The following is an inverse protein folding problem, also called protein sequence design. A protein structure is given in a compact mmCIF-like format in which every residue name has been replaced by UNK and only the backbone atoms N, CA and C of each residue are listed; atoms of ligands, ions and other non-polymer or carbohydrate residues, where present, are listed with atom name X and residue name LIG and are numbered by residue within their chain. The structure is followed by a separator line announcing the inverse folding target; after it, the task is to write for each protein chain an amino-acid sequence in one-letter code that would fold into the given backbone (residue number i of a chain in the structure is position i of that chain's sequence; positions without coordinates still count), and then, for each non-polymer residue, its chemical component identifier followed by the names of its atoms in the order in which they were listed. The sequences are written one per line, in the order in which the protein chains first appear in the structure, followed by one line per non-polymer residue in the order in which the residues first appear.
data_IF_863356768692
#
_entry.id   IF_863356768692
#
_cell.length_a   1.000
_cell.length_b   1.000
_cell.length_c   1.000
_cell.angle_alpha   90.00
_cell.angle_beta   90.00
_cell.angle_gamma   90.00
#
_symmetry.space_group_name_H-M   'P 1'
#
loop_
_entity.id
_entity.type
_entity.pdbx_description
1 polymer ?
#
# COMPACT_ATOMS: atom_id res chain seq x y z
N UNK A 1 16.42 53.48 22.98
CA UNK A 1 15.40 52.42 22.15
C UNK A 1 14.47 51.40 23.09
N UNK A 2 13.95 51.26 22.89
CA UNK A 2 12.46 51.89 22.77
C UNK A 2 11.08 51.25 23.65
N UNK A 3 10.89 52.27 24.89
CA UNK A 3 9.78 51.52 25.70
C UNK A 3 8.53 51.53 24.96
N UNK A 4 7.94 52.19 24.21
CA UNK A 4 7.07 51.86 23.05
C UNK A 4 7.03 50.72 22.53
N UNK A 5 8.33 50.22 21.60
CA UNK A 5 8.48 49.11 20.95
C UNK A 5 8.09 47.68 22.42
N UNK A 6 8.28 47.91 23.27
CA UNK A 6 7.64 46.50 24.29
C UNK A 6 6.56 46.88 24.40
N UNK A 7 6.10 47.89 24.95
CA UNK A 7 4.78 47.73 24.84
C UNK A 7 3.27 47.65 23.70
N UNK A 8 4.14 47.63 22.75
CA UNK A 8 3.17 46.75 21.30
C UNK A 8 2.97 45.51 21.10
N UNK A 9 4.63 44.83 21.65
CA UNK A 9 4.47 43.69 21.86
C UNK A 9 3.92 42.95 22.76
N UNK A 10 3.62 43.97 23.92
CA UNK A 10 3.22 43.14 25.27
C UNK A 10 1.40 43.26 24.94
N UNK A 11 1.37 44.41 23.96
CA UNK A 11 -0.09 44.34 23.25
C UNK A 11 -0.52 43.25 22.33
N UNK A 12 0.73 42.85 21.63
CA UNK A 12 0.12 41.44 20.81
C UNK A 12 0.14 40.25 21.08
N UNK A 13 1.23 40.12 22.70
CA UNK A 13 1.14 38.79 23.23
C UNK A 13 -0.76 38.94 24.10
N UNK A 14 -1.20 39.81 24.54
CA UNK A 14 -2.37 39.56 25.06
C UNK A 14 -3.34 39.20 24.10
N UNK A 15 -3.01 40.24 22.94
CA UNK A 15 -4.01 39.69 21.71
C UNK A 15 -4.16 37.74 21.72
N UNK A 16 -2.63 37.42 21.58
CA UNK A 16 -2.61 36.18 20.97
C UNK A 16 -3.08 35.60 22.08
N UNK A 17 -3.23 35.31 23.73
CA UNK A 17 -4.14 35.05 24.20
C UNK A 17 -5.49 34.82 24.26
N UNK A 18 -6.30 36.25 23.84
CA UNK A 18 -7.55 35.98 23.13
C UNK A 18 -7.90 35.51 21.96
N UNK A 19 -7.17 35.47 20.94
CA UNK A 19 -7.28 34.88 20.13
C UNK A 19 -6.89 32.66 20.15
N UNK A 20 -6.29 32.51 20.73
CA UNK A 20 -6.29 31.15 21.66
C UNK A 20 -7.39 31.01 22.52
N UNK A 21 -7.87 31.31 23.37
CA UNK A 21 -8.90 31.22 23.88
C UNK A 21 -10.39 31.56 23.79
N UNK A 22 -10.55 32.24 21.92
CA UNK A 22 -11.50 32.08 21.32
C UNK A 22 -11.40 31.00 20.30
N UNK A 23 -10.42 30.64 19.73
CA UNK A 23 -10.14 28.96 18.96
C UNK A 23 -10.05 28.16 19.80
N UNK A 24 -9.89 28.06 21.29
CA UNK A 24 -10.43 27.04 22.00
C UNK A 24 -11.98 26.48 22.39
N UNK A 25 -12.50 28.39 21.91
CA UNK A 25 -14.15 28.05 22.80
C UNK A 25 -14.84 27.62 21.41
N UNK A 26 -14.09 28.06 20.34
CA UNK A 26 -14.61 27.37 19.17
C UNK A 26 -14.51 26.03 18.75
N UNK A 27 -13.54 25.54 18.68
CA UNK A 27 -12.67 24.04 18.76
C UNK A 27 -14.12 23.00 19.43
N UNK A 28 -14.53 23.43 20.86
CA UNK A 28 -15.27 22.93 21.79
C UNK A 28 -16.77 23.14 21.02
N UNK A 29 -16.85 24.22 20.33
CA UNK A 29 -18.71 24.04 19.77
C UNK A 29 -18.13 23.33 18.84
N UNK A 30 -17.46 22.71 17.54
CA UNK A 30 -16.91 22.22 16.72
C UNK A 30 -17.35 20.71 16.96
N UNK A 31 -16.37 20.56 18.44
CA UNK A 31 -16.59 19.23 18.39
C UNK A 31 -18.31 19.14 18.93
N UNK A 32 -19.19 19.28 19.48
CA UNK A 32 -20.79 18.98 19.67
C UNK A 32 -21.41 19.54 18.62
N UNK A 33 -20.97 20.08 17.55
CA UNK A 33 -21.63 20.19 16.37
C UNK A 33 -21.30 18.55 15.81
N UNK A 34 -20.21 17.56 16.07
CA UNK A 34 -19.68 16.96 15.18
C UNK A 34 -20.18 15.75 15.63
N UNK A 35 -20.54 15.80 17.03
CA UNK A 35 -21.67 14.66 17.92
C UNK A 35 -22.58 15.02 17.26
N UNK A 36 -23.26 15.87 17.15
CA UNK A 36 -24.94 15.98 17.06
C UNK A 36 -24.61 15.73 15.42
N UNK A 37 -23.70 15.73 14.62
CA UNK A 37 -23.77 15.17 12.92
C UNK A 37 -23.92 13.84 13.11
N UNK A 38 -23.23 13.38 13.82
CA UNK A 38 -23.01 11.71 14.16
C UNK A 38 -24.42 11.24 14.19
N UNK A 39 -24.65 12.17 15.30
CA UNK A 39 -26.20 11.25 15.61
C UNK A 39 -27.91 11.41 14.62
N UNK A 40 -27.20 12.53 13.32
CA UNK A 40 -28.50 12.61 12.44
C UNK A 40 -27.70 11.86 11.51
N UNK A 41 -26.69 11.22 11.30
CA UNK A 41 -26.00 10.90 9.97
C UNK A 41 -25.71 11.74 9.11
N UNK A 42 -25.29 12.81 9.15
CA UNK A 42 -24.82 13.88 8.45
C UNK A 42 -23.54 14.43 8.11
N UNK A 43 -23.32 14.70 7.10
CA UNK A 43 -21.84 14.97 6.43
C UNK A 43 -21.04 15.88 7.97
N UNK A 44 -19.59 15.77 7.75
CA UNK A 44 -18.91 16.48 8.70
C UNK A 44 -18.75 17.80 8.09
N UNK A 45 -18.16 17.95 6.88
CA UNK A 45 -17.50 18.62 5.48
C UNK A 45 -18.33 19.25 4.72
N UNK A 46 -18.39 20.23 4.90
CA UNK A 46 -19.71 21.08 4.22
C UNK A 46 -19.49 22.54 3.42
N UNK A 47 -18.91 22.60 1.93
CA UNK A 47 -18.29 23.48 1.31
C UNK A 47 -19.03 25.05 1.16
N UNK A 48 -20.41 24.37 0.91
CA UNK A 48 -21.14 26.01 0.50
C UNK A 48 -21.40 26.15 2.45
N UNK A 49 -21.29 25.34 3.30
CA UNK A 49 -21.79 26.25 4.39
C UNK A 49 -20.58 27.37 4.09
N UNK A 50 -19.11 26.98 4.89
CA UNK A 50 -17.63 27.32 4.06
C UNK A 50 -17.23 28.42 3.73
N UNK A 51 -18.17 28.29 2.38
CA UNK A 51 -17.99 29.43 1.47
C UNK A 51 -18.98 30.72 2.45
N UNK A 52 -19.87 30.14 2.97
CA UNK A 52 -20.78 31.08 3.30
C UNK A 52 -20.90 31.80 4.39
N UNK A 53 -19.95 31.25 5.72
CA UNK A 53 -18.63 31.85 6.57
C UNK A 53 -17.81 32.96 6.59
N UNK A 54 -17.10 32.20 4.88
CA UNK A 54 -15.91 33.00 4.48
C UNK A 54 -16.45 34.57 4.07
N UNK A 55 -17.38 34.52 3.29
CA UNK A 55 -18.29 35.31 2.72
C UNK A 55 -18.44 36.66 3.84
N UNK A 56 -19.43 35.96 4.88
CA UNK A 56 -19.83 37.09 5.86
C UNK A 56 -18.59 37.65 6.42
N UNK A 57 -17.42 36.85 6.76
CA UNK A 57 -16.61 37.42 7.49
C UNK A 57 -16.06 38.62 6.85
N UNK A 58 -15.32 38.10 4.96
CA UNK A 58 -15.06 39.55 4.16
C UNK A 58 -16.13 40.45 3.83
N UNK A 59 -17.68 40.27 4.23
CA UNK A 59 -18.20 41.49 3.97
C UNK A 59 -17.91 42.56 5.20
N UNK A 60 -17.20 41.60 6.11
CA UNK A 60 -17.41 42.57 7.68
C UNK A 60 -15.36 42.94 7.63
N UNK A 61 -15.00 42.65 6.81
CA UNK A 61 -13.21 42.70 7.01
C UNK A 61 -13.23 44.51 6.66
N UNK A 62 -13.04 45.14 7.44
CA UNK A 62 -12.49 46.59 7.46
C UNK A 62 -10.83 46.89 7.77
N UNK A 63 -10.32 45.72 7.21
CA UNK A 63 -8.24 45.78 7.58
C UNK A 63 -8.17 45.59 8.59
N UNK A 64 -6.64 45.95 8.80
CA UNK A 64 -5.58 45.77 7.74
C UNK A 64 -5.55 45.15 6.68
N UNK A 65 -5.72 43.63 7.30
CA UNK A 65 -5.28 42.61 6.17
C UNK A 65 -6.22 42.23 5.19
N UNK A 66 -5.69 42.26 4.00
CA UNK A 66 -7.25 42.33 2.99
C UNK A 66 -7.58 40.84 2.98
N UNK A 67 -8.56 40.47 1.99
CA UNK A 67 -9.83 39.72 1.56
C UNK A 67 -8.34 38.02 1.66
N UNK A 68 -7.60 38.52 1.23
CA UNK A 68 -7.32 36.84 0.76
C UNK A 68 -6.68 36.20 2.14
N UNK A 69 -5.79 37.17 2.73
CA UNK A 69 -5.06 36.75 3.82
C UNK A 69 -6.29 36.34 4.83
N UNK A 70 -7.17 37.07 5.36
CA UNK A 70 -8.23 36.77 6.07
C UNK A 70 -8.70 35.48 5.28
N UNK A 71 -8.89 35.61 4.41
CA UNK A 71 -10.02 33.72 3.78
C UNK A 71 -8.95 32.67 4.11
N UNK A 72 -7.42 33.02 4.38
CA UNK A 72 -6.69 31.99 4.36
C UNK A 72 -6.39 31.30 5.91
N UNK A 73 -6.51 32.55 6.43
CA UNK A 73 -6.46 32.03 8.00
C UNK A 73 -7.50 31.48 8.69
N UNK A 74 -8.83 32.01 8.14
CA UNK A 74 -10.18 31.62 8.34
C UNK A 74 -10.06 29.96 7.81
N UNK A 75 -10.06 29.88 6.70
CA UNK A 75 -9.83 28.32 6.24
C UNK A 75 -8.98 27.65 7.00
N UNK A 76 -7.66 27.41 7.49
CA UNK A 76 -7.14 26.70 8.38
C UNK A 76 -7.53 26.66 9.54
N UNK A 77 -8.35 27.95 10.10
CA UNK A 77 -9.29 27.66 11.29
C UNK A 77 -10.46 26.33 11.14
N UNK A 78 -10.80 26.41 10.04
CA UNK A 78 -11.92 25.57 9.08
C UNK A 78 -11.51 24.18 9.41
N UNK A 79 -10.82 24.03 8.74
CA UNK A 79 -9.78 22.62 8.44
C UNK A 79 -9.13 22.28 10.19
N UNK A 80 -8.78 22.67 10.88
CA UNK A 80 -8.49 22.59 11.42
C UNK A 80 -10.19 22.28 12.98
N UNK A 81 -10.96 22.90 12.46
CA UNK A 81 -12.23 22.59 13.28
C UNK A 81 -12.86 21.29 12.61
N UNK A 82 -12.93 21.23 11.27
CA UNK A 82 -13.49 19.97 10.78
C UNK A 82 -12.95 18.72 11.46
N UNK A 83 -11.33 18.60 11.44
CA UNK A 83 -10.76 17.73 12.12
C UNK A 83 -11.29 17.45 13.62
N UNK A 84 -11.83 18.34 14.18
CA UNK A 84 -12.34 18.21 15.24
C UNK A 84 -13.41 17.89 15.87
N UNK A 85 -14.49 17.67 14.45
CA UNK A 85 -15.66 16.71 14.37
C UNK A 85 -15.49 15.26 14.29
N UNK A 86 -14.31 14.56 13.54
CA UNK A 86 -14.17 13.31 12.62
C UNK A 86 -14.03 12.33 14.17
N UNK A 87 -14.45 11.67 13.96
CA UNK A 87 -14.47 10.37 15.04
C UNK A 87 -13.06 10.18 15.98
N UNK A 88 -12.62 9.44 17.01
CA UNK A 88 -11.64 8.73 17.18
C UNK A 88 -11.16 7.94 16.47
N UNK A 89 -11.90 6.90 15.90
CA UNK A 89 -11.87 6.05 14.84
C UNK A 89 -11.47 6.53 13.76
N UNK A 90 -11.92 7.86 13.05
CA UNK A 90 -11.96 8.69 11.63
C UNK A 90 -10.35 9.70 11.64
N UNK A 91 -10.35 9.68 13.08
CA UNK A 91 -8.53 10.49 13.42
C UNK A 91 -7.80 9.12 13.67
N UNK A 92 -7.48 7.87 13.30
CA UNK A 92 -6.75 6.77 13.65
C UNK A 92 -7.08 5.29 12.46
N UNK A 93 -6.75 5.54 11.43
CA UNK A 93 -6.52 4.63 9.99
C UNK A 93 -6.91 3.30 10.94
N UNK A 94 -7.19 2.20 10.75
CA UNK A 94 -7.20 0.45 11.20
C UNK A 94 -5.74 -0.06 10.82
N UNK A 95 -5.65 0.58 9.32
CA UNK A 95 -3.58 0.41 9.14
C UNK A 95 -2.85 1.01 10.01
N UNK A 96 -3.10 1.95 10.88
CA UNK A 96 -1.89 2.87 11.43
C UNK A 96 -1.51 2.09 12.48
N UNK A 97 -0.32 2.49 13.21
CA UNK A 97 0.30 2.05 14.41
C UNK A 97 0.01 2.51 15.49
N UNK A 98 -0.81 3.61 15.20
CA UNK A 98 -1.25 4.56 16.32
C UNK A 98 -2.83 4.17 16.67
N UNK A 99 -3.05 3.14 16.28
CA UNK A 99 -4.48 2.41 16.42
C UNK A 99 -4.07 1.20 16.89
N UNK A 100 -2.98 0.40 16.26
CA UNK A 100 -2.42 -0.71 16.50
C UNK A 100 -1.15 -1.00 17.06
N UNK A 101 -0.51 -0.42 17.74
CA UNK A 101 1.29 -0.30 17.38
C UNK A 101 2.19 -1.82 16.89
N UNK A 102 1.21 -3.19 17.68
CA UNK A 102 2.13 -3.90 16.79
C UNK A 102 1.63 -4.30 15.81
N UNK A 103 3.07 -5.71 14.67
CA UNK A 103 3.16 -5.71 14.06
C UNK A 103 1.83 -6.13 13.84
N UNK A 104 1.41 -6.53 12.57
CA UNK A 104 0.32 -7.75 11.88
C UNK A 104 1.27 -8.97 11.13
N UNK A 105 0.70 -10.04 11.54
CA UNK A 105 1.64 -11.13 10.96
C UNK A 105 0.53 -12.45 10.45
N UNK A 106 0.70 -12.34 8.86
CA UNK A 106 -0.32 -12.97 7.93
C UNK A 106 0.32 -14.15 7.81
N UNK A 107 -0.59 -15.71 8.96
CA UNK A 107 0.06 -17.21 8.48
C UNK A 107 -0.80 -17.82 7.71
N UNK A 108 -0.04 -18.49 7.33
CA UNK A 108 -0.87 -19.92 6.11
C UNK A 108 -0.64 -21.01 7.21
N UNK A 109 -1.69 -22.20 6.21
CA UNK A 109 -1.63 -23.60 6.71
C UNK A 109 -0.48 -24.00 6.32
N UNK A 110 -0.27 -23.98 5.21
CA UNK A 110 1.38 -24.74 5.34
C UNK A 110 2.79 -24.65 5.72
N UNK A 111 2.04 -23.19 7.03
CA UNK A 111 3.10 -23.20 7.85
C UNK A 111 3.99 -21.55 7.08
N UNK A 112 3.79 -20.98 5.93
CA UNK A 112 4.07 -19.59 5.31
C UNK A 112 3.73 -18.83 6.15
N UNK A 113 4.15 -17.90 6.99
CA UNK A 113 4.39 -16.31 7.60
C UNK A 113 4.63 -15.09 6.66
N UNK A 114 4.51 -14.49 6.99
CA UNK A 114 4.83 -12.56 6.74
C UNK A 114 4.62 -12.09 7.62
N UNK A 115 5.60 -11.12 7.95
CA UNK A 115 5.55 -9.90 8.87
C UNK A 115 5.95 -10.27 10.33
N UNK A 116 6.21 -11.96 10.32
CA UNK A 116 7.12 -12.08 11.63
C UNK A 116 8.28 -11.51 12.29
N UNK A 117 8.86 -10.77 11.33
CA UNK A 117 10.26 -10.31 11.24
C UNK A 117 11.45 -11.27 10.71
N UNK A 118 10.82 -12.58 10.26
CA UNK A 118 11.29 -13.82 8.89
C UNK A 118 11.27 -13.19 7.53
N UNK A 119 12.16 -13.24 6.88
CA UNK A 119 12.06 -12.40 5.23
C UNK A 119 11.62 -13.64 4.56
N UNK A 120 10.32 -13.21 3.89
CA UNK A 120 9.44 -14.29 2.98
C UNK A 120 10.15 -13.93 1.61
N UNK A 121 10.15 -14.85 0.65
CA UNK A 121 10.16 -14.65 -0.99
C UNK A 121 8.76 -15.31 -2.11
N UNK A 122 8.28 -14.67 -2.05
CA UNK A 122 7.46 -15.10 -3.47
C UNK A 122 7.42 -14.75 -5.17
N UNK A 123 7.95 -16.59 -5.34
CA UNK A 123 8.88 -16.08 -6.65
C UNK A 123 7.64 -17.15 -7.80
N UNK A 124 7.87 -17.14 -8.95
CA UNK A 124 6.69 -17.55 -9.84
C UNK A 124 6.76 -16.78 -11.02
N UNK A 125 6.19 -17.33 -12.18
CA UNK A 125 5.95 -16.65 -13.19
C UNK A 125 5.27 -15.14 -13.40
N UNK A 126 5.08 -14.94 -14.29
CA UNK A 126 5.10 -13.33 -14.40
C UNK A 126 2.92 -13.57 -15.15
N UNK A 127 2.81 -14.77 -15.78
CA UNK A 127 1.64 -15.18 -16.54
C UNK A 127 1.62 -16.87 -16.05
N UNK A 128 0.40 -17.64 -16.29
CA UNK A 128 -0.23 -18.94 -15.86
C UNK A 128 -0.25 -19.62 -17.64
N UNK A 129 0.74 -19.92 -17.99
CA UNK A 129 0.74 -20.63 -19.47
C UNK A 129 0.26 -21.72 -19.49
N UNK A 130 0.54 -22.30 -19.16
CA UNK A 130 0.53 -24.13 -19.03
C UNK A 130 0.48 -24.44 -17.53
N UNK A 131 0.08 -25.74 -17.29
CA UNK A 131 0.64 -26.50 -15.81
C UNK A 131 2.21 -27.13 -15.89
N UNK A 132 2.63 -27.01 -16.71
CA UNK A 132 3.58 -27.94 -17.07
C UNK A 132 4.97 -26.95 -16.62
N UNK A 133 4.27 -25.48 -17.11
CA UNK A 133 5.01 -24.43 -16.80
C UNK A 133 5.26 -23.60 -15.33
N UNK A 134 3.73 -23.72 -15.06
CA UNK A 134 4.16 -23.45 -13.57
C UNK A 134 4.65 -24.60 -12.65
N UNK A 135 4.83 -25.83 -12.76
CA UNK A 135 4.57 -27.13 -11.73
C UNK A 135 6.41 -27.02 -12.01
N UNK A 136 7.32 -26.77 -13.08
CA UNK A 136 8.78 -27.06 -13.49
C UNK A 136 9.29 -25.53 -12.28
N UNK A 137 8.79 -24.44 -12.38
CA UNK A 137 8.86 -23.34 -11.14
C UNK A 137 8.67 -24.05 -9.78
N UNK A 138 7.68 -24.53 -9.77
CA UNK A 138 7.09 -24.89 -8.33
C UNK A 138 7.73 -25.97 -7.98
N UNK A 139 8.27 -26.98 -8.60
CA UNK A 139 9.46 -28.14 -8.20
C UNK A 139 10.81 -27.58 -7.22
N UNK A 140 10.83 -26.59 -8.66
CA UNK A 140 11.79 -26.06 -8.15
C UNK A 140 12.21 -25.09 -6.34
N UNK A 141 10.90 -24.36 -6.48
CA UNK A 141 10.68 -23.49 -4.65
C UNK A 141 10.39 -24.40 -4.08
N UNK A 142 9.77 -25.55 -4.09
CA UNK A 142 9.50 -26.56 -3.54
C UNK A 142 10.90 -27.12 -2.76
N UNK A 143 12.17 -27.73 -3.68
CA UNK A 143 13.38 -28.03 -3.07
C UNK A 143 14.00 -27.25 -2.30
N UNK A 144 13.34 -25.77 -2.92
CA UNK A 144 14.41 -24.88 -1.93
C UNK A 144 13.36 -24.61 -0.50
N UNK A 145 12.18 -25.08 -0.33
CA UNK A 145 11.64 -25.06 1.20
C UNK A 145 10.68 -23.43 1.09
N UNK A 146 11.00 -23.23 -0.04
CA UNK A 146 9.91 -22.02 -0.10
C UNK A 146 8.19 -22.35 -0.03
N UNK A 147 7.24 -21.15 0.66
CA UNK A 147 5.97 -21.61 0.94
C UNK A 147 5.06 -20.54 -0.15
N UNK A 148 5.50 -19.88 -1.13
CA UNK A 148 4.56 -19.44 -2.26
C UNK A 148 5.35 -19.45 -3.80
N UNK A 149 4.14 -18.90 -4.28
CA UNK A 149 4.19 -19.08 -5.58
C UNK A 149 3.64 -18.27 -6.45
N UNK A 150 3.83 -17.16 -6.80
CA UNK A 150 2.69 -16.20 -7.67
C UNK A 150 2.94 -16.90 -9.13
N UNK A 151 1.27 -16.47 -9.74
CA UNK A 151 0.84 -16.45 -11.19
C UNK A 151 0.28 -16.03 -11.43
N UNK A 152 0.30 -14.89 -12.88
CA UNK A 152 -0.95 -14.44 -13.33
C UNK A 152 -2.00 -14.99 -14.29
N UNK A 153 -3.19 -15.40 -13.19
CA UNK A 153 -4.28 -15.73 -14.33
C UNK A 153 -5.10 -15.06 -15.07
N UNK A 154 -5.05 -13.55 -14.47
CA UNK A 154 -5.59 -12.80 -15.28
C UNK A 154 -4.21 -11.34 -15.25
N UNK A 155 -4.62 -10.76 -16.16
CA UNK A 155 -3.19 -9.83 -16.94
C UNK A 155 -4.10 -8.48 -17.35
N UNK A 156 -3.61 -7.27 -16.16
CA UNK A 156 -3.38 -6.22 -16.94
C UNK A 156 -2.88 -5.65 -17.99
N UNK A 157 -2.97 -5.78 -19.32
CA UNK A 157 -2.41 -5.12 -20.37
C UNK A 157 -2.34 -3.93 -21.00
N UNK A 158 -1.71 -3.27 -20.90
CA UNK A 158 -1.48 -1.80 -21.96
C UNK A 158 -2.06 -2.14 -23.17
N UNK A 159 -2.27 -3.05 -23.82
CA UNK A 159 -2.43 -3.58 -25.52
C UNK A 159 -3.51 -4.53 -25.09
N UNK A 160 -4.71 -4.69 -25.72
CA UNK A 160 -6.25 -5.42 -25.69
C UNK A 160 -5.41 -6.83 -26.43
N UNK A 161 -4.51 -6.64 -27.25
CA UNK A 161 -4.42 -8.03 -28.26
C UNK A 161 -3.38 -8.48 -27.92
N UNK A 162 -2.81 -8.10 -26.43
CA UNK A 162 -1.56 -9.02 -25.63
C UNK A 162 -2.29 -10.07 -25.12
N UNK A 163 -1.56 -11.02 -24.52
CA UNK A 163 -2.11 -12.05 -23.83
C UNK A 163 -3.03 -11.64 -22.56
N UNK A 164 -3.65 -11.78 -22.55
CA UNK A 164 -5.25 -11.11 -21.46
C UNK A 164 -4.90 -12.18 -19.75
N UNK A 165 -4.06 -13.80 -19.90
CA UNK A 165 -4.23 -14.49 -19.28
C UNK A 165 -5.29 -15.82 -19.37
N UNK A 166 -5.13 -16.74 -18.89
CA UNK A 166 -6.36 -17.68 -19.23
C UNK A 166 -6.81 -17.64 -17.72
N UNK A 167 -7.42 -16.94 -17.32
CA UNK A 167 -8.60 -16.47 -16.38
C UNK A 167 -8.83 -18.02 -15.69
N UNK A 168 -9.84 -18.44 -15.57
CA UNK A 168 -10.66 -19.50 -14.51
C UNK A 168 -9.98 -20.79 -14.85
N UNK A 169 -9.42 -20.83 -15.90
CA UNK A 169 -8.62 -22.13 -16.31
C UNK A 169 -6.68 -21.92 -15.38
N UNK A 170 -6.41 -21.11 -15.50
CA UNK A 170 -5.41 -20.33 -14.64
C UNK A 170 -5.21 -20.31 -13.37
N UNK A 171 -6.30 -20.11 -12.60
CA UNK A 171 -6.65 -20.60 -11.09
C UNK A 171 -6.79 -21.72 -11.16
N UNK A 172 -7.41 -23.07 -11.94
CA UNK A 172 -7.48 -23.84 -11.68
C UNK A 172 -6.10 -24.59 -11.51
N UNK A 173 -4.84 -24.45 -12.66
CA UNK A 173 -3.49 -24.46 -12.09
C UNK A 173 -2.94 -24.37 -11.71
N UNK A 174 -3.07 -23.25 -11.25
CA UNK A 174 -2.42 -22.52 -9.80
C UNK A 174 -3.28 -23.29 -8.85
N UNK A 175 -4.00 -23.60 -8.69
CA UNK A 175 -4.99 -24.54 -7.43
C UNK A 175 -4.42 -25.98 -7.50
N UNK A 176 -4.06 -26.81 -8.12
CA UNK A 176 -3.48 -27.79 -8.95
C UNK A 176 -1.94 -27.93 -8.46
N UNK A 177 -0.95 -27.07 -8.72
CA UNK A 177 0.09 -26.99 -7.83
C UNK A 177 0.28 -26.49 -6.98
N UNK A 178 -0.46 -26.04 -5.97
CA UNK A 178 -1.18 -25.59 -5.09
C UNK A 178 -0.76 -27.22 -3.77
N UNK A 179 -2.05 -27.84 -4.39
CA UNK A 179 -2.24 -29.13 -3.83
C UNK A 179 -0.91 -30.46 -3.91
N UNK A 180 -0.35 -29.98 -5.09
CA UNK A 180 0.95 -31.12 -5.81
C UNK A 180 2.10 -30.81 -4.76
N UNK A 181 2.27 -29.56 -4.75
CA UNK A 181 3.72 -28.88 -4.39
C UNK A 181 3.76 -28.41 -2.90
N UNK A 182 2.34 -28.30 -2.34
CA UNK A 182 2.06 -27.64 -0.96
C UNK A 182 2.57 -26.19 -1.00
N UNK A 183 2.59 -24.99 -2.05
CA UNK A 183 2.82 -24.09 -1.85
C UNK A 183 1.34 -22.91 -2.13
N UNK A 184 1.61 -21.61 -0.70
CA UNK A 184 0.67 -20.77 -1.52
C UNK A 184 0.37 -20.05 -2.51
N UNK A 185 -0.21 -19.82 -3.17
CA UNK A 185 -0.88 -19.21 -4.28
C UNK A 185 -1.10 -18.27 -4.52
N UNK A 186 -0.49 -17.39 -5.29
CA UNK A 186 -0.27 -15.24 -5.36
C UNK A 186 -0.95 -15.08 -6.60
N UNK A 187 -2.07 -14.62 -6.81
CA UNK A 187 -2.95 -14.55 -8.62
C UNK A 187 -3.49 -12.79 -8.12
N UNK A 188 -3.18 -12.45 -9.25
CA UNK A 188 -4.05 -10.40 -9.38
C UNK A 188 -5.58 -11.33 -9.75
N UNK A 189 -6.68 -10.43 -9.24
CA UNK A 189 -7.56 -9.82 -9.21
C UNK A 189 -7.88 -8.79 -9.81
N UNK A 190 -8.92 -8.26 -11.07
CA UNK A 190 -9.04 -7.54 -11.67
C UNK A 190 -10.39 -6.85 -11.44
N UNK A 191 -11.40 -7.86 -11.32
CA UNK A 191 -12.74 -7.69 -10.99
C UNK A 191 -13.17 -8.18 -9.73
N UNK A 192 -13.96 -6.98 -9.34
CA UNK A 192 -15.07 -7.52 -7.96
C UNK A 192 -15.58 -8.89 -8.21
N UNK A 193 -16.41 -9.20 -9.43
CA UNK A 193 -17.33 -10.41 -9.65
C UNK A 193 -16.20 -11.34 -9.52
N UNK A 194 -14.76 -11.76 -9.61
CA UNK A 194 -14.00 -13.00 -9.55
C UNK A 194 -13.66 -13.34 -8.51
N UNK A 195 -13.94 -12.16 -6.94
CA UNK A 195 -14.04 -13.18 -5.89
C UNK A 195 -14.00 -14.53 -5.51
N UNK A 196 -15.56 -14.30 -5.54
CA UNK A 196 -15.95 -15.63 -5.85
C UNK A 196 -15.45 -16.91 -6.19
N UNK A 197 -15.15 -17.27 -7.33
CA UNK A 197 -14.57 -17.93 -8.44
C UNK A 197 -13.26 -18.07 -7.60
N UNK A 198 -12.17 -17.22 -7.27
CA UNK A 198 -10.74 -17.15 -6.92
C UNK A 198 -10.70 -17.54 -5.84
N UNK A 199 -11.69 -17.24 -4.35
CA UNK A 199 -11.75 -17.97 -3.31
C UNK A 199 -11.61 -19.30 -3.06
N UNK A 200 -12.15 -20.52 -4.25
CA UNK A 200 -11.99 -21.81 -4.45
C UNK A 200 -10.46 -22.03 -4.68
N UNK A 201 -9.83 -21.09 -5.18
CA UNK A 201 -8.59 -21.78 -6.17
C UNK A 201 -7.40 -20.61 -4.82
N UNK A 202 -7.17 -19.78 -4.70
CA UNK A 202 -6.37 -18.82 -4.51
C UNK A 202 -5.69 -18.63 -2.53
N UNK A 203 -4.80 -18.58 -2.30
CA UNK A 203 -4.42 -17.99 -1.00
C UNK A 203 -4.12 -16.71 -0.78
N UNK A 204 -3.75 -16.15 -1.61
CA UNK A 204 -3.40 -15.02 -1.57
C UNK A 204 -4.11 -13.99 -2.55
N UNK A 205 -4.94 -12.88 -2.87
CA UNK A 205 -5.42 -11.81 -3.87
C UNK A 205 -4.35 -11.26 -3.75
N UNK A 206 -3.23 -10.63 -4.81
CA UNK A 206 -3.28 -9.51 -4.81
C UNK A 206 -3.76 -8.80 -5.91
N UNK A 207 -3.97 -7.46 -5.39
CA UNK A 207 -4.30 -6.03 -5.85
C UNK A 207 -3.27 -5.87 -6.68
N UNK A 208 -3.16 -5.52 -7.94
CA UNK A 208 -2.28 -4.96 -9.23
C UNK A 208 -2.09 -3.48 -8.85
N UNK A 209 -0.80 -2.86 -8.90
CA UNK A 209 -0.68 -1.42 -9.27
C UNK A 209 -1.73 -0.62 -9.78
N UNK A 210 -2.34 -1.02 -11.22
CA UNK A 210 -3.29 -0.18 -11.87
C UNK A 210 -4.18 -0.32 -11.32
N UNK A 211 -4.81 -0.97 -10.56
CA UNK A 211 -6.11 -1.46 -9.11
C UNK A 211 -6.09 -0.57 -8.25
N UNK A 212 -4.45 -0.10 -7.92
CA UNK A 212 -4.63 0.49 -6.26
C UNK A 212 -5.82 1.32 -5.96
N UNK A 213 -6.35 2.08 -6.95
CA UNK A 213 -7.75 3.17 -6.59
C UNK A 213 -8.45 2.47 -6.86
N UNK A 214 -8.99 1.45 -7.92
CA UNK A 214 -10.50 0.61 -8.17
C UNK A 214 -10.56 -0.01 -6.75
N UNK A 215 -11.52 1.26 -6.06
CA UNK A 215 -12.07 1.64 -4.96
C UNK A 215 -13.15 0.18 -4.68
N UNK A 216 -14.14 -0.63 -5.76
CA UNK A 216 -15.06 -1.44 -5.55
C UNK A 216 -14.20 -2.41 -5.03
N UNK A 217 -13.24 -2.55 -5.90
CA UNK A 217 -12.69 -3.95 -5.83
C UNK A 217 -11.65 -3.93 -4.50
N UNK A 218 -11.16 -3.20 -4.08
CA UNK A 218 -10.89 -3.27 -3.02
C UNK A 218 -11.43 -3.12 -2.06
N UNK A 219 -12.92 -2.63 -1.72
CA UNK A 219 -14.22 -2.84 -0.58
C UNK A 219 -14.26 -4.50 -0.73
N UNK A 220 -14.17 -5.06 -2.18
CA UNK A 220 -14.76 -6.66 -2.13
C UNK A 220 -13.99 -7.48 -1.84
N UNK A 221 -12.49 -7.38 -2.01
CA UNK A 221 -11.34 -7.59 -1.18
C UNK A 221 -10.87 -7.83 0.24
N UNK A 222 -11.78 -6.66 0.61
CA UNK A 222 -11.94 -6.35 2.32
C UNK A 222 -13.27 -7.06 3.19
N UNK A 223 -14.05 -7.57 1.60
CA UNK A 223 -15.00 -8.88 2.28
C UNK A 223 -14.66 -10.01 2.74
N UNK A 224 -13.60 -10.54 1.61
CA UNK A 224 -12.93 -11.44 2.32
C UNK A 224 -12.23 -12.02 2.96
N UNK A 225 -12.26 -13.02 3.60
CA UNK A 225 -11.27 -13.71 5.01
C UNK A 225 -10.05 -13.96 4.30
N UNK A 226 -9.57 -13.56 3.02
CA UNK A 226 -8.16 -13.87 2.38
C UNK A 226 -7.06 -13.12 2.37
N UNK A 227 -6.11 -13.23 2.94
CA UNK A 227 -4.60 -12.35 2.61
C UNK A 227 -5.13 -11.84 1.09
N UNK A 228 -4.93 -10.71 1.32
CA UNK A 228 -4.30 -9.34 -0.04
C UNK A 228 -3.19 -9.18 -0.04
N UNK A 229 -2.69 -9.45 -0.95
CA UNK A 229 -1.09 -8.03 -1.77
C UNK A 229 -1.62 -7.08 -2.39
N UNK A 230 -1.59 -6.00 -1.67
CA UNK A 230 -1.40 -4.86 -2.56
C UNK A 230 -0.27 -3.80 -2.38
N UNK A 231 -0.26 -4.30 -4.35
CA UNK A 231 0.68 -2.90 -4.86
C UNK A 231 -0.05 -1.78 -5.09
N UNK A 232 1.45 -0.51 -4.56
CA UNK A 232 1.52 0.20 -4.76
C UNK A 232 1.18 0.74 -6.19
N UNK A 233 0.35 1.61 -6.67
CA UNK A 233 0.03 2.38 -7.82
C UNK A 233 0.98 3.27 -8.27
N UNK A 234 1.18 3.10 -9.86
CA UNK A 234 2.11 3.99 -10.21
C UNK A 234 2.80 4.91 -9.93
N UNK A 235 2.12 6.14 -9.78
CA UNK A 235 2.62 7.22 -9.01
C UNK A 235 1.55 7.36 -8.37
N UNK A 236 0.96 6.53 -6.97
CA UNK A 236 -0.09 7.02 -6.11
C UNK A 236 1.47 7.29 -4.79
N UNK A 237 1.69 8.40 -4.02
CA UNK A 237 1.80 9.09 -3.12
C UNK A 237 1.52 7.66 -1.98
N UNK A 238 2.95 8.01 -0.91
CA UNK A 238 2.53 6.55 0.64
C UNK A 238 0.98 7.24 1.25
N UNK A 239 0.50 8.69 1.27
CA UNK A 239 -0.58 8.19 2.11
C UNK A 239 -2.13 7.74 1.02
N UNK A 240 -1.99 7.67 -0.20
CA UNK A 240 -2.59 7.51 -1.28
C UNK A 240 -2.68 5.71 -1.00
N UNK A 241 -1.66 5.28 -0.43
CA UNK A 241 -1.06 3.74 -0.77
C UNK A 241 -1.99 3.21 0.66
N UNK A 242 -1.56 3.97 2.07
CA UNK A 242 -2.15 3.59 3.09
C UNK A 242 -3.73 3.98 3.16
N UNK A 243 -4.23 4.80 2.32
CA UNK A 243 -5.66 5.34 2.05
C UNK A 243 -6.49 3.99 1.32
N UNK A 244 -5.71 3.40 0.44
CA UNK A 244 -6.03 1.72 -0.40
C UNK A 244 -6.00 0.76 0.53
N UNK A 245 -5.06 0.87 1.37
CA UNK A 245 -5.15 -0.34 2.48
C UNK A 245 -6.29 -0.28 3.35
N UNK A 246 -6.25 1.29 3.52
CA UNK A 246 -7.61 1.21 4.76
C UNK A 246 -9.16 1.18 3.86
N UNK A 247 -9.22 0.93 2.98
CA UNK A 247 -10.42 0.81 1.99
C UNK A 247 -10.62 -0.66 2.24
N UNK A 248 -9.67 -1.42 2.10
CA UNK A 248 -9.65 -2.56 2.22
C UNK A 248 -10.18 -3.45 4.29
N UNK A 249 -9.53 -2.86 4.73
CA UNK A 249 -9.41 -3.12 6.44
C UNK A 249 -10.78 -2.39 6.79
N UNK A 250 -11.22 -1.28 6.29
CA UNK A 250 -12.53 -0.83 6.59
C UNK A 250 -13.96 -1.66 6.21
N UNK A 251 -13.67 -2.61 5.41
CA UNK A 251 -14.54 -3.69 5.13
C UNK A 251 -14.48 -5.14 6.37
N UNK A 252 -13.53 -4.58 6.91
CA UNK A 252 -13.11 -6.35 8.16
C UNK A 252 -12.13 -7.13 7.90
N UNK A 253 -10.97 -7.22 6.77
CA UNK A 253 -10.20 -8.07 6.37
C UNK A 253 -8.61 -7.16 6.49
N UNK A 254 -8.47 -7.44 7.95
CA UNK A 254 -7.04 -6.89 8.29
C UNK A 254 -5.48 -7.63 7.74
N UNK A 255 -5.85 -8.89 6.88
CA UNK A 255 -4.89 -9.81 6.19
C UNK A 255 -4.16 -8.76 5.28
N UNK A 256 -3.80 -7.65 5.51
CA UNK A 256 -3.16 -6.92 4.32
C UNK A 256 -1.54 -6.78 4.17
N UNK A 257 -1.05 -7.21 3.12
CA UNK A 257 0.55 -7.07 2.95
C UNK A 257 0.58 -6.24 1.71
N UNK A 258 1.43 -4.75 1.80
CA UNK A 258 1.92 -3.58 1.23
C UNK A 258 2.73 -4.63 0.21
N UNK A 259 2.97 -4.07 -1.24
CA UNK A 259 4.26 -3.88 -2.22
C UNK A 259 4.43 -3.00 -2.96
N UNK A 260 6.03 -2.48 -2.45
CA UNK A 260 6.30 -1.64 -3.01
C UNK A 260 6.90 -2.15 -4.31
N UNK A 261 6.65 -1.46 -5.81
CA UNK A 261 7.23 -1.95 -6.94
C UNK A 261 7.60 -1.12 -7.84
N UNK A 262 8.07 0.18 -7.05
CA UNK A 262 8.69 1.46 -8.50
C UNK A 262 7.53 2.41 -8.68
N UNK A 263 7.82 3.70 -8.77
CA UNK A 263 7.34 4.51 -8.83
C UNK A 263 8.02 5.02 -10.58
N UNK A 264 6.51 5.58 -11.38
CA UNK A 264 6.87 6.44 -12.74
C UNK A 264 7.77 7.60 -12.26
N UNK A 265 8.99 8.20 -12.73
CA UNK A 265 9.36 9.04 -12.72
C UNK A 265 10.21 9.62 -14.27
N UNK A 266 11.12 10.38 -14.67
CA UNK A 266 11.47 11.20 -15.66
C UNK A 266 12.40 9.94 -16.31
N UNK A 267 13.06 9.12 -15.25
CA UNK A 267 13.67 8.06 -15.73
C UNK A 267 13.78 6.89 -16.91
N UNK A 268 14.63 7.04 -17.69
CA UNK A 268 14.32 5.68 -19.03
C UNK A 268 15.36 4.70 -18.73
N UNK A 269 16.36 4.60 -17.87
CA UNK A 269 17.51 3.86 -17.69
C UNK A 269 16.42 2.49 -17.05
N UNK A 270 15.47 2.65 -16.75
CA UNK A 270 15.14 1.70 -15.73
C UNK A 270 13.38 1.58 -16.04
N UNK A 271 12.41 0.67 -15.63
CA UNK A 271 11.04 0.68 -15.97
C UNK A 271 9.84 1.68 -15.14
N UNK A 272 10.70 1.75 -13.99
CA UNK A 272 10.47 2.31 -13.20
C UNK A 272 11.33 2.36 -11.93
N UNK A 273 11.53 4.04 -11.24
CA UNK A 273 12.70 3.90 -10.19
C UNK A 273 12.02 3.43 -8.83
N UNK A 274 12.47 2.45 -8.28
CA UNK A 274 11.86 1.50 -6.96
C UNK A 274 12.57 2.51 -6.16
N UNK A 275 11.05 2.57 -5.06
CA UNK A 275 11.30 3.78 -4.42
C UNK A 275 11.62 3.23 -3.11
N UNK A 276 12.88 2.99 -2.58
CA UNK A 276 13.31 1.72 -1.32
C UNK A 276 12.91 2.53 0.13
N UNK A 277 12.82 4.14 -0.11
CA UNK A 277 12.34 5.08 1.46
C UNK A 277 11.32 4.53 1.92
N UNK A 278 10.17 4.09 0.58
CA UNK A 278 8.77 3.78 0.93
C UNK A 278 8.46 2.84 2.05
N UNK A 279 9.27 1.54 1.97
CA UNK A 279 9.63 0.28 2.89
C UNK A 279 9.98 0.59 4.91
N UNK A 280 10.84 1.57 5.13
CA UNK A 280 10.62 1.84 6.21
C UNK A 280 9.65 2.89 6.52
N UNK A 281 8.92 3.85 6.06
CA UNK A 281 8.17 4.95 5.66
C UNK A 281 7.13 3.94 6.19
N UNK A 282 6.53 3.15 5.65
CA UNK A 282 5.15 2.02 5.45
C UNK A 282 5.43 1.38 6.89
N UNK A 283 6.27 0.31 6.92
CA UNK A 283 7.13 -0.08 8.29
C UNK A 283 7.02 0.68 9.37
N UNK A 284 6.87 1.85 9.43
CA UNK A 284 6.71 2.82 10.85
C UNK A 284 5.35 3.74 10.93
N UNK A 285 4.82 3.88 9.40
CA UNK A 285 3.26 4.18 10.11
C UNK A 285 2.25 3.84 9.74
N UNK A 286 2.49 2.06 9.47
CA UNK A 286 1.54 1.30 9.65
C UNK A 286 2.17 -0.30 10.46
N UNK A 287 0.86 -1.03 10.37
CA UNK A 287 1.70 -2.39 11.54
C UNK A 287 1.24 -3.35 10.02
N UNK A 288 1.29 -3.34 9.09
CA UNK A 288 1.32 -3.73 7.65
C UNK A 288 2.49 -4.74 7.43
N UNK A 289 2.54 -5.74 7.16
CA UNK A 289 4.16 -6.41 6.63
C UNK A 289 3.99 -5.44 5.03
N UNK A 290 5.26 -5.61 4.62
CA UNK A 290 5.85 -4.80 3.89
C UNK A 290 6.86 -5.60 2.79
N UNK A 291 6.43 -6.02 1.12
CA UNK A 291 7.41 -6.82 0.23
C UNK A 291 7.92 -5.82 -0.41
N UNK A 292 8.96 -6.15 -1.75
CA UNK A 292 9.58 -5.20 -2.43
C UNK A 292 9.41 -6.21 -3.83
N UNK A 293 9.19 -5.98 -4.46
CA UNK A 293 9.07 -6.15 -6.51
C UNK A 293 9.89 -5.86 -6.95
N UNK A 294 11.14 -6.81 -7.07
CA UNK A 294 12.25 -6.16 -8.19
C UNK A 294 12.34 -6.20 -9.43
N UNK A 295 10.83 -7.19 -9.82
CA UNK A 295 11.11 -7.38 -11.05
C UNK A 295 10.28 -6.34 -11.76
N UNK A 296 9.34 -5.51 -11.52
CA UNK A 296 8.45 -4.98 -11.85
C UNK A 296 8.82 -3.30 -11.63
N UNK A 297 9.34 -3.02 -10.56
CA UNK A 297 10.52 -2.01 -10.49
C UNK A 297 11.16 -1.78 -11.22
N UNK A 298 12.27 -2.57 -11.22
CA UNK A 298 13.46 -2.18 -12.39
C UNK A 298 13.62 -2.56 -13.84
N UNK A 299 12.51 -3.09 -13.86
CA UNK A 299 12.76 -4.06 -15.20
C UNK A 299 13.34 -4.44 -16.01
N UNK A 300 14.16 -5.10 -15.10
CA UNK A 300 15.65 -5.40 -15.76
C UNK A 300 16.39 -6.38 -14.81
N UNK A 301 16.78 -7.41 -15.53
CA UNK A 301 17.81 -9.24 -14.51
C UNK A 301 18.45 -8.14 -13.89
N UNK A 302 19.90 -7.42 -14.92
CA UNK A 302 20.60 -7.69 -14.49
C UNK A 302 21.01 -6.63 -12.87
N UNK A 303 20.03 -6.05 -12.31
CA UNK A 303 20.01 -4.92 -11.19
C UNK A 303 18.64 -5.66 -10.07
N UNK A 304 17.78 -6.28 -10.38
CA UNK A 304 17.35 -7.60 -9.86
C UNK A 304 18.17 -7.93 -8.53
N UNK A 305 19.32 -8.41 -8.41
CA UNK A 305 20.33 -8.84 -7.09
C UNK A 305 20.35 -7.63 -6.78
N UNK A 306 20.68 -6.62 -6.87
CA UNK A 306 21.60 -5.99 -6.24
C UNK A 306 20.32 -4.89 -5.37
N UNK A 307 18.95 -4.88 -6.07
CA UNK A 307 17.79 -4.42 -5.45
C UNK A 307 17.18 -5.25 -4.28
N UNK A 308 17.47 -6.00 -4.96
CA UNK A 308 16.48 -7.74 -3.71
C UNK A 308 17.67 -7.32 -2.38
N UNK A 309 18.53 -7.41 -2.92
CA UNK A 309 19.89 -7.51 -1.19
C UNK A 309 19.08 -5.45 -1.06
N UNK A 310 19.00 -4.60 -1.22
CA UNK A 310 18.64 -3.39 -0.79
C UNK A 310 17.60 -3.49 0.03
N UNK A 311 16.51 -3.78 -0.30
CA UNK A 311 14.99 -4.74 -0.31
C UNK A 311 14.90 -5.18 1.33
N UNK A 312 15.83 -6.76 0.97
CA UNK A 312 16.18 -6.67 2.75
C UNK A 312 16.87 -6.10 3.50
N UNK A 313 18.02 -5.43 3.28
CA UNK A 313 18.69 -4.28 4.25
C UNK A 313 18.02 -3.08 4.63
N UNK A 314 16.59 -2.93 3.82
CA UNK A 314 15.91 -1.34 4.22
C UNK A 314 15.10 -1.97 4.97
N UNK A 315 14.85 -3.33 5.57
CA UNK A 315 14.07 -3.96 6.63
C UNK A 315 12.54 -4.45 5.75
N UNK A 316 12.84 -5.01 4.21
CA UNK A 316 11.37 -5.50 3.75
C UNK A 316 10.72 -6.93 4.26
N UNK A 317 10.03 -7.37 4.71
CA UNK A 317 9.13 -8.60 5.00
C UNK A 317 9.67 -9.85 4.04
N UNK A 318 10.22 -9.26 2.95
CA UNK A 318 10.50 -9.94 2.01
C UNK A 318 10.54 -9.62 0.41
N UNK A 319 11.20 -10.57 -0.46
CA UNK A 319 10.52 -10.35 -1.94
C UNK A 319 9.87 -10.59 -2.78
N UNK A 320 9.68 -10.03 -3.84
CA UNK A 320 9.32 -10.77 -5.09
C UNK A 320 9.83 -10.28 -5.97
N UNK A 321 9.68 -11.49 -7.13
CA UNK A 321 10.05 -11.61 -8.59
C UNK A 321 10.38 -12.73 -9.11
N UNK A 322 10.09 -12.51 -10.30
CA UNK A 322 9.30 -13.53 -11.78
C UNK A 322 10.27 -14.19 -12.07
N UNK A 323 9.80 -15.06 -12.12
CA UNK A 323 10.42 -16.76 -12.67
C UNK A 323 9.87 -17.78 -13.66
N UNK A 324 10.70 -17.88 -14.44
CA UNK A 324 9.95 -18.44 -15.81
C UNK A 324 10.63 -19.88 -16.33
N UNK A 325 10.01 -21.21 -16.93
CA UNK A 325 11.37 -22.38 -17.15
C UNK A 325 12.22 -21.58 -18.31
N UNK A 326 11.38 -20.69 -19.29
CA UNK A 326 11.92 -20.37 -20.72
C UNK A 326 11.21 -19.36 -20.47
N UNK A 327 12.35 -17.97 -20.51
CA UNK A 327 11.51 -16.78 -20.69
C UNK A 327 11.42 -16.26 -22.35
N UNK A 328 12.13 -16.59 -22.92
CA UNK A 328 12.37 -16.51 -24.26
C UNK A 328 11.56 -16.45 -25.07
N UNK A 329 10.26 -17.67 -24.50
CA UNK A 329 8.69 -17.97 -25.13
C UNK A 329 7.97 -17.14 -24.23
N UNK A 330 7.99 -16.48 -23.32
CA UNK A 330 6.97 -16.39 -22.15
C UNK A 330 6.03 -15.14 -22.68
N UNK A 331 4.93 -15.39 -22.62
CA UNK A 331 3.44 -14.89 -22.91
C UNK A 331 3.97 -13.05 -22.43
N UNK A 332 4.32 -12.73 -21.58
CA UNK A 332 4.36 -11.47 -20.99
C UNK A 332 5.90 -11.51 -19.84
N UNK A 333 6.65 -10.14 -20.00
CA UNK A 333 8.04 -9.99 -19.37
C UNK A 333 9.09 -10.86 -19.39
N UNK A 334 9.30 -11.48 -21.41
CA UNK A 334 9.96 -12.22 -21.65
C UNK A 334 11.25 -11.68 -21.35
N UNK A 335 11.47 -10.30 -21.47
CA UNK A 335 13.00 -9.34 -21.15
C UNK A 335 13.23 -9.33 -20.02
N UNK A 336 12.31 -9.65 -18.80
CA UNK A 336 12.48 -9.85 -16.98
C UNK A 336 12.39 -10.86 -16.43
N UNK A 337 12.12 -11.60 -16.88
CA UNK A 337 12.16 -13.10 -16.26
C UNK A 337 13.28 -13.93 -15.81
N UNK A 338 13.96 -14.04 -15.01
CA UNK A 338 14.63 -15.20 -14.53
C UNK A 338 14.51 -16.68 -15.03
N UNK A 339 15.59 -17.20 -16.01
CA UNK A 339 15.76 -18.93 -16.06
C UNK A 339 15.47 -19.21 -14.63
N UNK A 340 15.46 -20.81 -14.91
CA UNK A 340 15.61 -21.24 -13.44
C UNK A 340 17.41 -21.49 -13.60
N UNK A 341 18.20 -21.07 -14.02
CA UNK A 341 19.64 -21.31 -14.02
C UNK A 341 19.86 -19.49 -13.17
N UNK A 342 19.40 -18.60 -13.77
CA UNK A 342 19.67 -17.49 -13.09
C UNK A 342 18.92 -16.87 -11.79
N UNK A 343 17.90 -17.94 -11.73
CA UNK A 343 16.98 -17.86 -10.54
C UNK A 343 17.85 -18.79 -9.35
N UNK A 344 18.87 -19.28 -9.49
CA UNK A 344 19.85 -20.47 -9.08
C UNK A 344 20.90 -19.37 -8.30
N UNK A 345 21.27 -18.87 -8.88
CA UNK A 345 22.74 -17.54 -9.20
C UNK A 345 21.95 -16.64 -8.17
N UNK A 346 20.58 -16.22 -7.94
CA UNK A 346 20.06 -15.11 -7.50
C UNK A 346 19.20 -15.99 -6.20
N UNK A 347 18.80 -16.59 -6.05
CA UNK A 347 18.46 -17.12 -4.88
C UNK A 347 19.85 -17.80 -4.24
N UNK A 348 20.76 -18.29 -4.40
CA UNK A 348 22.47 -18.76 -3.72
C UNK A 348 22.95 -17.49 -2.97
N UNK A 349 22.46 -16.36 -3.60
CA UNK A 349 23.27 -15.31 -3.22
C UNK A 349 22.13 -14.49 -2.09
N UNK A 350 20.60 -14.15 -2.44
CA UNK A 350 19.57 -13.68 -1.64
C UNK A 350 19.54 -14.34 -0.26
N UNK A 351 19.58 -15.79 -0.41
CA UNK A 351 18.88 -16.66 0.71
C UNK A 351 19.52 -16.52 2.16
N UNK A 352 21.17 -16.80 2.13
CA UNK A 352 22.15 -16.60 2.87
C UNK A 352 21.82 -15.13 3.35
N UNK A 353 21.67 -14.10 3.04
CA UNK A 353 21.74 -12.39 3.25
C UNK A 353 20.39 -13.14 4.21
N UNK A 354 19.00 -13.13 3.72
CA UNK A 354 17.99 -13.10 5.07
C UNK A 354 18.34 -13.97 5.75
N UNK A 355 18.74 -15.24 5.63
CA UNK A 355 18.94 -15.92 6.61
C UNK A 355 19.83 -15.23 8.14
N UNK A 356 20.53 -14.70 7.81
CA UNK A 356 21.77 -13.59 8.46
C UNK A 356 20.90 -12.65 8.99
N UNK A 357 19.53 -12.13 8.44
CA UNK A 357 18.64 -10.68 9.11
C UNK A 357 17.50 -11.91 9.90
N UNK A 358 17.05 -13.09 9.86
CA UNK A 358 16.14 -13.87 10.41
C UNK A 358 16.61 -14.38 11.72
N UNK A 359 18.39 -14.41 11.59
CA UNK A 359 18.91 -15.06 12.66
C UNK A 359 19.46 -13.72 13.70
N UNK A 360 19.40 -12.16 12.96
CA UNK A 360 19.85 -11.25 13.39
C UNK A 360 21.32 -11.31 13.83
N UNK A 361 21.91 -11.71 12.82
CA UNK A 361 23.54 -11.58 12.74
C UNK A 361 23.53 -10.15 11.74
N UNK A 362 22.43 -9.86 11.14
CA UNK A 362 22.40 -8.67 11.08
C UNK A 362 21.46 -7.71 11.14
N UNK A 363 21.45 -6.55 11.34
CA UNK A 363 20.37 -5.85 12.25
C UNK A 363 19.90 -5.28 11.19
#
# INVERSE_FOLDING_TARGET
MTDKLQEYRDEIVGINEQILDLLSKRGKIAQKIGEEKRKQGTMVYDPQREKEMINQLLDKNEGPFNDNVIKQLFKEIFKASTDLQKSENEKHLYVSRKLKPEDTIVQFDNGGIIGDGNKSFVFGPCSVESQEQVDEVAANLQDKGEKFIRGGAFKPRTSPYDFQGLGEEGLKILKNTKDKYGLNVVSEIVNPADFEIADQYLDVFQIGARNMQNFELLKEAGRSNKPVLLKRGLSATIEEFIFAAEYIASQGNENIILCERGIRTYEKATRNTLDISAVPILKQGTHLPVLVDVTHSTGRKDIMLPTAKAGLAVGADGIMAEVHPDPSVALSDSGQQMDLNEFEKFYNELKPLADMYNSKQLK
#
